data_IF_519355779452
#
_entry.id   IF_519355779452
#
_cell.length_a   1.000
_cell.length_b   1.000
_cell.length_c   1.000
_cell.angle_alpha   90.00
_cell.angle_beta   90.00
_cell.angle_gamma   90.00
#
_symmetry.space_group_name_H-M   'P 1'
#
loop_
_entity.id
_entity.type
_entity.pdbx_description
1 polymer ?
#
# COMPACT_ATOMS: atom_id res chain seq x y z
N UNK A 1 -2.56 18.35 12.54
CA UNK A 1 -1.58 17.71 11.73
C UNK A 1 -2.35 16.55 11.19
N UNK A 2 -2.33 16.48 9.59
CA UNK A 2 -2.74 15.85 8.46
C UNK A 2 -1.58 15.03 8.15
N UNK A 3 -2.58 13.41 8.03
CA UNK A 3 -1.91 12.09 7.48
C UNK A 3 -2.33 11.59 5.85
N UNK A 4 -1.81 11.97 4.95
CA UNK A 4 -2.17 11.44 3.66
C UNK A 4 -1.68 9.94 3.30
N UNK A 5 -2.59 8.66 3.70
CA UNK A 5 -1.89 7.72 3.00
C UNK A 5 -2.29 7.03 1.73
N UNK A 6 -1.58 6.61 1.22
CA UNK A 6 -1.70 6.20 -0.22
C UNK A 6 -1.97 5.04 -0.99
N UNK A 7 -2.69 4.70 -1.76
CA UNK A 7 -3.07 3.43 -2.86
C UNK A 7 -2.46 3.53 -3.98
N UNK A 8 -1.60 2.98 -4.04
CA UNK A 8 -1.03 3.19 -5.40
C UNK A 8 -1.18 1.83 -6.83
N UNK A 9 -1.12 2.50 -8.28
CA UNK A 9 -1.06 1.04 -8.57
C UNK A 9 0.46 0.28 -8.92
N UNK A 10 0.08 -1.37 -8.73
CA UNK A 10 -0.45 -2.04 -9.48
C UNK A 10 -1.86 -2.60 -8.76
N UNK A 11 -2.45 -2.06 -7.86
CA UNK A 11 -3.43 -2.45 -6.91
C UNK A 11 -4.74 -2.67 -7.55
N UNK A 12 -5.39 -3.53 -7.43
CA UNK A 12 -6.77 -3.50 -8.30
C UNK A 12 -7.80 -2.08 -8.06
N UNK A 13 -8.66 -1.74 -8.78
CA UNK A 13 -9.73 -0.74 -8.57
C UNK A 13 -10.91 -1.04 -8.07
N UNK A 14 -11.37 -2.25 -7.91
CA UNK A 14 -12.32 -3.21 -7.39
C UNK A 14 -12.22 -3.49 -5.74
N UNK A 15 -10.97 -3.19 -5.52
CA UNK A 15 -10.94 -3.54 -3.96
C UNK A 15 -10.10 -2.65 -2.92
N UNK A 16 -10.56 -2.06 -1.78
CA UNK A 16 -10.12 -1.45 -0.79
C UNK A 16 -8.69 -1.66 0.04
N UNK A 17 -7.92 -0.89 0.25
CA UNK A 17 -6.50 -1.28 0.76
C UNK A 17 -7.50 -1.57 2.33
N UNK A 18 -6.88 -2.70 2.84
CA UNK A 18 -7.42 -3.00 4.30
C UNK A 18 -6.74 -2.50 5.27
N UNK A 19 -5.68 -2.28 4.43
CA UNK A 19 -4.34 -2.07 5.94
C UNK A 19 -4.35 -0.62 6.05
N UNK A 20 -4.62 0.09 4.55
CA UNK A 20 -4.90 1.90 4.87
C UNK A 20 -5.93 2.18 5.89
N UNK A 21 -7.04 1.45 5.42
CA UNK A 21 -8.68 1.66 6.10
C UNK A 21 -8.39 1.41 7.43
N UNK A 22 -7.91 0.30 8.04
CA UNK A 22 -7.17 -0.21 9.38
C UNK A 22 -6.55 1.17 10.11
N UNK A 23 -5.59 1.52 9.50
CA UNK A 23 -4.37 2.56 9.60
C UNK A 23 -5.09 3.87 9.46
N UNK A 24 -5.91 4.30 8.62
CA UNK A 24 -6.46 5.25 9.02
C UNK A 24 -7.58 5.98 10.14
N UNK A 25 -8.54 4.26 10.53
CA UNK A 25 -9.33 4.57 11.66
C UNK A 25 -8.51 4.44 13.25
N UNK A 26 -7.76 3.48 12.70
CA UNK A 26 -6.63 3.65 14.49
C UNK A 26 -6.41 4.49 14.47
N UNK A 27 -5.36 5.89 13.12
CA UNK A 27 -4.78 6.72 13.60
C UNK A 27 -6.27 8.21 14.21
N UNK A 28 -7.30 7.98 13.60
CA UNK A 28 -8.05 9.20 13.72
C UNK A 28 -8.46 8.72 15.47
N UNK A 29 -9.04 7.39 15.33
CA UNK A 29 -9.16 7.36 16.96
C UNK A 29 -8.29 8.01 18.17
N UNK A 30 -7.21 8.22 17.19
CA UNK A 30 -5.97 8.86 18.40
C UNK A 30 -5.76 10.48 18.19
N UNK A 31 -6.70 10.70 17.59
CA UNK A 31 -6.60 12.65 17.02
C UNK A 31 -5.82 12.70 16.03
N UNK A 32 -5.19 12.03 14.80
CA UNK A 32 -4.90 12.40 13.98
C UNK A 32 -5.54 12.51 13.19
N UNK A 33 -6.19 13.75 12.03
CA UNK A 33 -6.70 13.53 10.67
C UNK A 33 -5.83 12.65 9.47
N UNK A 34 -6.52 11.83 9.03
CA UNK A 34 -5.91 10.85 8.72
C UNK A 34 -7.13 10.50 6.79
N UNK A 35 -6.26 10.55 5.95
CA UNK A 35 -6.90 10.17 4.88
C UNK A 35 -6.40 8.92 3.92
N UNK A 36 -7.05 8.68 2.93
CA UNK A 36 -6.30 7.40 2.31
C UNK A 36 -6.93 8.09 0.73
N UNK A 37 -5.78 8.56 -0.13
CA UNK A 37 -6.03 9.00 -1.43
C UNK A 37 -6.26 7.21 -2.18
N UNK A 38 -6.36 6.88 -3.23
CA UNK A 38 -6.73 6.27 -4.08
C UNK A 38 -5.89 6.23 -5.37
N UNK A 39 -4.85 6.48 -5.44
CA UNK A 39 -4.08 6.90 -6.69
C UNK A 39 -4.30 5.17 -8.04
N UNK A 40 -4.22 4.21 -7.49
CA UNK A 40 -5.05 3.11 -8.54
C UNK A 40 -6.16 3.27 -9.37
N UNK A 41 -6.91 4.25 -9.07
CA UNK A 41 -7.97 4.55 -9.65
C UNK A 41 -7.44 5.05 -11.02
N UNK A 42 -6.66 5.75 -11.11
CA UNK A 42 -5.99 6.28 -12.61
C UNK A 42 -5.61 4.91 -13.18
N UNK A 43 -5.55 3.79 -13.02
CA UNK A 43 -5.58 2.45 -13.94
C UNK A 43 -7.03 2.40 -14.49
N UNK A 44 -8.35 3.24 -14.20
CA UNK A 44 -9.43 3.02 -14.61
C UNK A 44 -9.26 4.26 -15.62
N UNK A 45 -8.59 4.84 -16.01
CA UNK A 45 -8.48 5.72 -16.92
C UNK A 45 -7.90 5.32 -18.20
N UNK A 46 -6.75 4.52 -17.80
CA UNK A 46 -5.83 3.48 -18.81
C UNK A 46 -6.78 2.36 -19.10
N UNK A 47 -7.72 1.98 -18.93
CA UNK A 47 -8.50 0.97 -19.19
C UNK A 47 -7.84 0.07 -20.57
N UNK A 48 -8.27 0.89 -21.77
CA UNK A 48 -7.80 0.56 -23.28
C UNK A 48 -6.48 -0.20 -23.04
N UNK A 49 -5.52 0.00 -22.17
CA UNK A 49 -3.99 -0.34 -22.03
C UNK A 49 -4.00 -1.39 -20.84
N UNK A 50 -4.63 -1.27 -19.95
CA UNK A 50 -4.09 -2.69 -18.98
C UNK A 50 -5.53 -3.33 -18.77
N UNK A 51 -5.96 -3.93 -19.50
CA UNK A 51 -6.52 -5.55 -19.68
C UNK A 51 -5.77 -6.58 -19.36
N UNK A 52 -5.01 -7.06 -18.98
CA UNK A 52 -4.05 -7.99 -17.73
C UNK A 52 -4.38 -7.74 -16.46
N UNK A 53 -4.43 -8.85 -15.95
CA UNK A 53 -4.76 -9.26 -14.44
C UNK A 53 -3.40 -9.04 -14.17
N UNK A 54 -1.98 -9.56 -14.84
CA UNK A 54 -1.10 -9.56 -14.41
C UNK A 54 0.03 -8.25 -13.63
N UNK A 55 0.24 -8.04 -12.42
CA UNK A 55 -0.08 -6.96 -11.89
C UNK A 55 1.47 -6.31 -12.11
N UNK A 56 2.18 -6.98 -12.85
CA UNK A 56 3.92 -6.62 -13.21
C UNK A 56 3.66 -5.63 -14.31
N UNK A 57 2.75 -6.06 -15.42
CA UNK A 57 2.61 -5.50 -16.49
C UNK A 57 2.43 -3.86 -15.96
N UNK A 58 1.50 -3.81 -15.18
CA UNK A 58 0.84 -2.57 -14.98
C UNK A 58 1.82 -1.45 -14.34
N UNK A 59 3.11 -2.27 -13.03
CA UNK A 59 3.82 -1.71 -13.26
C UNK A 59 4.83 -0.96 -14.48
N UNK A 60 4.95 -1.00 -15.60
CA UNK A 60 5.87 -1.11 -17.01
C UNK A 60 6.07 0.42 -16.68
N UNK A 61 4.74 1.04 -17.00
CA UNK A 61 4.93 2.34 -17.39
C UNK A 61 5.66 3.27 -16.27
N UNK A 62 5.54 2.91 -15.11
CA UNK A 62 6.07 3.30 -14.02
C UNK A 62 7.80 3.19 -14.19
N UNK A 63 8.01 1.50 -14.43
CA UNK A 63 9.39 1.72 -14.54
C UNK A 63 10.12 1.97 -15.70
N UNK A 64 9.72 2.18 -16.79
CA UNK A 64 10.25 3.68 -17.70
C UNK A 64 10.11 4.71 -17.47
N UNK A 65 9.13 5.53 -16.83
CA UNK A 65 9.54 6.73 -15.88
C UNK A 65 10.61 6.82 -15.18
N UNK A 66 10.92 5.84 -13.95
CA UNK A 66 12.13 5.59 -13.37
C UNK A 66 13.40 5.46 -14.33
N UNK A 67 13.17 5.00 -15.21
CA UNK A 67 14.44 4.86 -16.13
C UNK A 67 14.73 5.56 -16.58
N UNK A 68 14.10 6.42 -17.17
CA UNK A 68 14.13 8.05 -17.57
C UNK A 68 14.74 8.91 -17.05
N UNK A 69 14.71 8.90 -15.60
CA UNK A 69 15.31 9.37 -14.22
C UNK A 69 16.26 9.36 -14.33
N UNK A 70 16.81 8.14 -14.42
CA UNK A 70 17.85 7.57 -14.28
C UNK A 70 18.86 7.48 -15.19
N UNK A 71 19.80 8.15 -15.76
CA UNK A 71 21.04 8.62 -16.81
C UNK A 71 21.77 6.90 -16.99
N UNK A 72 22.07 6.24 -15.94
CA UNK A 72 22.72 5.48 -16.04
C UNK A 72 22.20 4.13 -16.39
N UNK A 73 20.61 4.25 -16.69
CA UNK A 73 20.10 2.89 -16.96
C UNK A 73 19.64 2.80 -18.95
N UNK A 74 20.27 1.95 -19.40
CA UNK A 74 20.09 2.14 -21.23
C UNK A 74 18.99 1.24 -21.05
N UNK A 75 17.77 1.44 -20.72
CA UNK A 75 16.82 1.03 -19.77
C UNK A 75 15.44 0.06 -21.11
N UNK A 76 14.78 0.87 -21.95
CA UNK A 76 13.64 0.39 -23.02
C UNK A 76 14.27 -0.87 -23.42
N UNK A 77 15.21 -1.35 -23.91
CA UNK A 77 15.33 -2.68 -24.07
C UNK A 77 15.48 -3.92 -23.17
N UNK A 78 15.43 -3.72 -21.60
CA UNK A 78 15.25 -4.12 -20.47
C UNK A 78 14.01 -4.49 -19.62
N UNK A 79 13.26 -3.38 -20.64
CA UNK A 79 11.78 -2.91 -20.21
C UNK A 79 10.98 -4.28 -21.14
N UNK A 80 11.55 -4.15 -22.61
CA UNK A 80 10.88 -5.14 -23.47
C UNK A 80 11.01 -6.53 -23.07
N UNK A 81 12.39 -6.96 -22.90
CA UNK A 81 13.13 -8.27 -22.73
C UNK A 81 12.28 -8.94 -20.92
N UNK A 82 11.83 -7.55 -20.47
CA UNK A 82 11.01 -8.00 -18.93
C UNK A 82 9.80 -8.38 -19.23
N UNK A 83 9.09 -7.28 -20.29
CA UNK A 83 7.89 -7.79 -21.04
C UNK A 83 7.46 -9.59 -21.73
N UNK A 84 8.77 -9.14 -22.44
CA UNK A 84 8.97 -10.53 -23.39
C UNK A 84 9.04 -11.77 -22.36
N UNK A 85 9.33 -11.80 -21.33
CA UNK A 85 9.84 -13.01 -19.91
C UNK A 85 8.72 -13.01 -19.22
N UNK A 86 7.86 -12.34 -18.66
CA UNK A 86 6.31 -12.00 -18.17
C UNK A 86 5.63 -12.75 -18.79
N UNK A 87 5.35 -12.42 -20.44
CA UNK A 87 4.55 -12.58 -21.29
C UNK A 87 5.08 -13.49 -22.16
N UNK A 88 5.38 -14.77 -22.22
CA UNK A 88 6.17 -15.87 -23.60
C UNK A 88 5.06 -15.28 -24.77
N UNK A 89 3.51 -15.10 -24.66
CA UNK A 89 2.86 -14.93 -25.77
C UNK A 89 2.84 -13.73 -26.17
N UNK A 90 3.77 -12.62 -25.73
CA UNK A 90 3.77 -11.54 -26.47
C UNK A 90 4.94 -11.69 -27.11
N UNK A 91 4.48 -11.56 -28.78
CA UNK A 91 5.38 -11.70 -29.79
C UNK A 91 4.98 -10.60 -30.36
N UNK A 92 5.77 -9.20 -30.44
CA UNK A 92 5.69 -8.39 -31.29
C UNK A 92 6.67 -8.07 -32.53
N UNK A 93 6.21 -8.62 -33.25
CA UNK A 93 7.33 -8.42 -34.97
C UNK A 93 8.05 -6.49 -34.91
N UNK A 94 6.84 -5.55 -34.10
CA UNK A 94 7.40 -4.72 -34.14
C UNK A 94 7.82 -4.31 -32.23
N UNK A 95 8.63 -4.48 -32.19
CA UNK A 95 9.77 -3.77 -31.03
C UNK A 95 9.13 -2.02 -30.45
N UNK A 96 9.65 -1.46 -31.96
CA UNK A 96 9.17 -0.11 -31.94
C UNK A 96 7.87 0.56 -31.67
N UNK A 97 6.83 -0.17 -31.60
CA UNK A 97 5.33 -0.19 -31.06
C UNK A 97 5.02 0.30 -30.09
N UNK A 98 5.67 -1.09 -29.10
CA UNK A 98 5.71 -0.73 -27.78
C UNK A 98 6.72 0.36 -27.17
N UNK A 99 7.66 0.51 -27.39
CA UNK A 99 8.16 1.82 -27.09
C UNK A 99 7.74 3.19 -27.60
N UNK A 100 6.56 3.06 -28.28
CA UNK A 100 6.13 3.97 -28.65
C UNK A 100 5.01 4.50 -27.54
N UNK A 101 4.00 3.29 -27.80
CA UNK A 101 3.33 3.31 -26.69
C UNK A 101 3.59 3.57 -25.07
N UNK A 102 4.80 3.07 -24.32
CA UNK A 102 5.09 3.20 -23.36
C UNK A 102 5.88 4.49 -22.83
N UNK A 103 5.96 5.08 -24.14
CA UNK A 103 6.24 6.63 -23.83
C UNK A 103 5.39 7.46 -24.05
N UNK A 104 4.00 6.92 -24.75
CA UNK A 104 2.45 8.16 -24.62
C UNK A 104 1.99 7.96 -23.13
N UNK A 105 2.02 6.23 -22.95
CA UNK A 105 1.35 6.13 -21.69
C UNK A 105 2.52 6.43 -20.49
N UNK A 106 3.56 6.60 -20.49
CA UNK A 106 4.20 7.67 -19.65
C UNK A 106 4.32 9.20 -19.14
N UNK A 107 4.25 9.65 -20.63
CA UNK A 107 3.43 11.15 -20.30
C UNK A 107 2.35 11.17 -20.03
N UNK A 108 1.40 10.66 -20.53
CA UNK A 108 -0.58 10.48 -19.45
C UNK A 108 -0.35 10.55 -18.34
N UNK A 109 0.40 9.63 -18.04
CA UNK A 109 0.95 9.05 -16.23
C UNK A 109 1.53 10.70 -15.60
N UNK A 110 2.56 11.07 -15.90
CA UNK A 110 3.21 12.20 -15.36
C UNK A 110 1.92 13.40 -15.72
N UNK A 111 1.42 13.51 -16.62
CA UNK A 111 0.43 14.24 -16.58
C UNK A 111 0.02 14.39 -15.64
N UNK A 112 -1.40 13.36 -15.57
CA UNK A 112 -2.41 12.84 -14.34
C UNK A 112 -1.75 12.84 -13.11
N UNK A 113 -0.53 12.48 -12.33
CA UNK A 113 0.16 12.46 -11.59
C UNK A 113 0.16 13.98 -11.23
N UNK A 114 0.75 14.84 -11.57
CA UNK A 114 1.17 16.15 -11.59
C UNK A 114 -0.16 17.02 -11.85
N UNK A 115 -1.28 17.24 -12.35
CA UNK A 115 -2.75 17.52 -12.11
C UNK A 115 -3.12 17.44 -10.85
N UNK A 116 -3.57 15.83 -10.14
CA UNK A 116 -3.42 15.05 -8.88
C UNK A 116 -2.55 15.93 -7.66
N UNK A 117 -1.54 16.16 -8.20
CA UNK A 117 -0.64 16.44 -6.68
C UNK A 117 -0.74 17.67 -6.84
N UNK A 118 -1.16 18.78 -7.97
CA UNK A 118 -1.39 20.30 -7.30
C UNK A 118 -2.58 19.97 -7.07
N UNK A 119 -4.06 19.30 -7.50
CA UNK A 119 -4.92 19.94 -6.09
C UNK A 119 -4.93 19.23 -4.77
N UNK A 120 -3.69 19.08 -4.03
CA UNK A 120 -3.73 18.75 -3.05
C UNK A 120 -2.78 19.89 -1.94
N UNK A 121 -3.68 20.11 -1.15
CA UNK A 121 -3.73 21.21 -0.05
C UNK A 121 -2.53 20.94 0.88
N UNK A 122 -0.85 20.69 0.28
CA UNK A 122 -0.41 20.26 1.10
C UNK A 122 0.38 21.13 2.66
N UNK A 123 -0.24 21.93 2.83
CA UNK A 123 -0.23 23.44 3.94
C UNK A 123 -0.65 22.64 4.98
N UNK A 124 -1.76 21.90 5.17
CA UNK A 124 -2.02 20.97 6.92
C UNK A 124 -1.47 19.25 6.55
N UNK A 125 -0.72 19.02 5.50
CA UNK A 125 -0.13 17.56 5.54
C UNK A 125 1.25 17.35 6.05
N UNK A 126 1.29 16.54 6.58
CA UNK A 126 2.84 16.59 7.44
C UNK A 126 4.06 15.75 7.60
N UNK A 127 2.48 14.40 6.89
CA UNK A 127 3.17 12.84 6.43
C UNK A 127 2.16 12.56 5.50
N UNK A 128 3.21 12.11 4.70
CA UNK A 128 2.62 10.80 3.34
C UNK A 128 3.04 10.03 3.56
N UNK A 129 1.89 9.13 3.80
CA UNK A 129 2.25 8.05 3.82
C UNK A 129 1.89 7.02 2.52
N UNK A 130 3.15 6.10 1.76
CA UNK A 130 2.57 5.13 0.94
C UNK A 130 3.25 3.73 1.02
N UNK A 131 2.63 2.98 0.76
CA UNK A 131 2.21 1.24 0.65
C UNK A 131 3.13 0.86 -0.02
N UNK A 132 4.13 0.26 0.39
CA UNK A 132 4.63 -0.76 -0.60
C UNK A 132 4.28 -2.12 -0.33
N UNK A 133 3.35 -2.75 -0.25
CA UNK A 133 2.65 -3.77 -0.97
C UNK A 133 2.33 -3.65 -2.32
N UNK A 134 2.45 -5.12 -3.32
CA UNK A 134 2.08 -5.03 -4.37
C UNK A 134 3.11 -4.46 -5.74
N UNK A 135 4.62 -3.82 -4.99
CA UNK A 135 5.91 -3.34 -5.25
C UNK A 135 4.95 -1.91 -5.71
N UNK A 136 4.38 -1.28 -4.64
CA UNK A 136 3.44 -0.30 -4.85
C UNK A 136 4.61 0.89 -4.81
N UNK A 137 5.45 0.83 -3.79
CA UNK A 137 6.90 1.49 -3.61
C UNK A 137 7.51 1.97 -5.13
N UNK A 138 7.25 1.51 -6.01
CA UNK A 138 8.02 1.88 -7.59
C UNK A 138 7.40 3.12 -8.14
N UNK A 139 6.00 3.25 -7.72
CA UNK A 139 5.07 4.48 -8.51
C UNK A 139 5.37 5.36 -6.98
N UNK A 140 5.10 4.80 -6.28
CA UNK A 140 5.76 5.86 -4.95
C UNK A 140 6.99 6.43 -4.64
N UNK A 141 8.00 6.33 -5.66
CA UNK A 141 9.50 7.11 -5.75
C UNK A 141 9.37 8.49 -6.88
N UNK A 142 8.11 7.45 -7.68
CA UNK A 142 7.78 9.34 -8.45
C UNK A 142 6.76 10.22 -7.52
N UNK A 143 6.31 9.86 -7.14
CA UNK A 143 4.97 10.31 -6.35
C UNK A 143 5.78 10.99 -5.14
N UNK A 144 6.74 10.39 -4.26
CA UNK A 144 7.91 11.07 -3.07
C UNK A 144 8.59 12.15 -4.00
N UNK A 145 9.32 12.17 -5.14
CA UNK A 145 9.83 13.09 -5.78
C UNK A 145 9.17 14.40 -6.39
N UNK A 146 7.96 14.28 -6.55
CA UNK A 146 7.33 15.52 -7.27
C UNK A 146 6.62 15.68 -5.92
N UNK A 147 6.40 15.59 -5.18
CA UNK A 147 5.95 15.63 -3.64
C UNK A 147 7.38 16.92 -3.19
N UNK A 148 8.62 16.01 -3.08
CA UNK A 148 9.55 16.78 -2.69
C UNK A 148 9.88 18.21 -3.24
N UNK A 149 9.66 17.86 -4.52
CA UNK A 149 9.54 18.99 -5.58
C UNK A 149 8.86 20.56 -5.38
N UNK A 150 7.35 20.54 -4.54
CA UNK A 150 6.41 20.93 -4.46
C UNK A 150 6.17 21.57 -2.92
N UNK A 151 5.84 20.44 -2.40
CA UNK A 151 6.23 20.41 -0.95
C UNK A 151 7.46 19.81 0.19
N UNK A 152 8.52 20.50 0.12
CA UNK A 152 9.51 19.91 0.64
C UNK A 152 9.78 19.61 2.04
N UNK A 153 8.99 20.25 2.59
CA UNK A 153 8.86 19.79 4.29
C UNK A 153 8.04 19.12 4.77
N UNK A 154 6.71 18.59 3.52
CA UNK A 154 6.29 16.82 4.16
C UNK A 154 6.79 15.83 4.21
N UNK A 155 7.07 15.24 5.52
CA UNK A 155 7.63 13.72 5.40
C UNK A 155 7.14 12.55 4.65
N UNK A 156 7.82 12.11 3.68
CA UNK A 156 7.69 10.67 3.00
C UNK A 156 7.45 9.59 4.09
N UNK A 157 6.65 8.73 4.34
CA UNK A 157 7.16 7.16 5.11
C UNK A 157 6.42 6.31 4.22
N UNK A 158 7.31 4.78 3.78
CA UNK A 158 7.33 4.24 2.74
C UNK A 158 7.02 2.75 4.16
N UNK A 159 5.85 2.16 4.22
CA UNK A 159 5.25 1.24 4.89
C UNK A 159 5.02 -0.24 4.36
N UNK A 160 4.86 -0.57 5.55
CA UNK A 160 4.40 -2.42 5.00
C UNK A 160 5.47 -3.30 3.94
N UNK A 161 6.82 -3.01 4.31
CA UNK A 161 7.88 -4.12 3.82
C UNK A 161 7.71 -5.38 4.63
N UNK A 162 8.52 -6.02 4.00
CA UNK A 162 8.16 -7.70 5.14
C UNK A 162 9.57 -7.58 5.72
N UNK A 163 10.51 -7.33 5.56
CA UNK A 163 11.24 -6.85 6.59
C UNK A 163 12.96 -5.58 6.43
N UNK A 164 13.06 -5.55 7.67
CA UNK A 164 14.44 -4.46 7.81
C UNK A 164 15.17 -4.14 6.45
N UNK A 165 15.72 -5.13 5.82
CA UNK A 165 16.33 -4.87 5.30
C UNK A 165 16.10 -4.79 3.94
N UNK A 166 14.66 -5.25 3.32
CA UNK A 166 13.79 -4.44 2.24
C UNK A 166 13.56 -3.21 2.00
N UNK A 167 13.06 -2.92 3.73
CA UNK A 167 13.05 -1.16 4.25
C UNK A 167 14.33 0.03 3.89
N UNK A 168 15.25 -0.78 4.34
CA UNK A 168 16.88 -0.43 3.82
C UNK A 168 16.85 -0.02 2.57
N UNK A 169 17.04 -0.99 1.52
CA UNK A 169 17.36 -0.94 0.29
C UNK A 169 16.17 -0.30 -0.22
N UNK A 170 14.97 0.04 0.14
CA UNK A 170 14.12 0.91 -0.53
C UNK A 170 14.75 2.20 -0.27
N UNK A 171 15.28 2.86 0.96
CA UNK A 171 15.52 3.81 1.00
C UNK A 171 16.83 4.18 0.86
N UNK A 172 17.79 3.41 0.32
CA UNK A 172 18.79 3.37 -0.42
C UNK A 172 18.48 4.00 -2.08
N UNK A 173 17.40 3.02 -2.57
CA UNK A 173 16.95 3.16 -3.91
C UNK A 173 16.86 5.15 -4.21
N UNK A 174 15.64 5.03 -3.18
CA UNK A 174 14.81 6.55 -3.22
C UNK A 174 15.28 7.48 -2.24
N UNK A 175 15.90 8.45 -2.31
CA UNK A 175 16.75 9.51 -1.94
C UNK A 175 15.10 10.66 -0.75
N UNK A 176 14.01 10.56 -1.73
CA UNK A 176 13.49 10.97 -1.47
C UNK A 176 11.93 10.43 -0.43
N UNK A 177 12.61 9.50 -0.44
CA UNK A 177 11.64 8.44 1.34
C UNK A 177 12.57 9.22 2.23
N UNK A 178 11.97 9.97 3.72
CA UNK A 178 12.12 10.40 4.66
C UNK A 178 12.71 9.42 5.71
N UNK A 179 11.41 8.28 5.53
CA UNK A 179 11.25 6.86 6.10
C UNK A 179 10.69 5.89 5.81
N UNK A 180 11.38 4.66 6.20
CA UNK A 180 10.67 3.26 5.70
C UNK A 180 10.35 2.64 6.79
N UNK A 181 9.01 1.59 7.01
CA UNK A 181 8.66 0.60 8.22
C UNK A 181 8.23 -0.62 7.56
N UNK A 182 8.30 -1.59 8.40
CA UNK A 182 8.35 -2.77 8.39
C UNK A 182 7.74 -3.88 9.30
N UNK A 183 6.28 -4.76 9.19
CA UNK A 183 6.07 -5.38 9.62
C UNK A 183 4.22 -4.86 9.77
N UNK A 184 3.95 -4.82 10.78
CA UNK A 184 2.44 -4.09 10.97
C UNK A 184 2.87 -2.98 11.54
N UNK A 185 1.88 -1.96 10.75
CA UNK A 185 1.90 -0.90 10.46
C UNK A 185 1.38 0.42 12.04
N UNK A 186 0.67 -0.48 12.76
CA UNK A 186 -0.71 0.73 13.25
C UNK A 186 0.81 1.37 14.64
N UNK A 187 0.90 0.98 14.70
CA UNK A 187 1.94 1.42 16.27
C UNK A 187 3.29 2.06 15.55
N UNK A 188 4.17 2.08 14.78
CA UNK A 188 5.32 2.65 14.20
C UNK A 188 4.44 3.75 13.66
N UNK A 189 3.51 3.62 12.73
CA UNK A 189 2.87 4.98 12.60
C UNK A 189 2.41 6.23 13.51
N UNK A 190 1.92 5.45 14.55
CA UNK A 190 1.29 6.41 15.55
C UNK A 190 3.03 6.73 16.32
N UNK A 191 3.68 6.45 16.94
CA UNK A 191 4.93 6.16 16.99
C UNK A 191 5.98 7.48 15.97
N UNK A 192 5.87 7.46 14.93
CA UNK A 192 6.14 8.23 13.89
C UNK A 192 5.61 9.60 13.92
N UNK A 193 4.62 9.24 14.02
CA UNK A 193 3.43 10.79 13.91
C UNK A 193 3.72 11.94 14.82
N UNK A 194 3.75 10.66 16.57
CA UNK A 194 3.82 11.76 17.57
C UNK A 194 5.25 12.36 17.46
N UNK A 195 6.12 11.93 17.38
CA UNK A 195 7.50 12.23 17.08
C UNK A 195 7.70 13.72 15.57
N UNK A 196 6.85 13.34 14.79
CA UNK A 196 7.32 14.38 13.56
C UNK A 196 6.33 15.48 14.14
N UNK A 197 5.33 16.09 15.08
CA UNK A 197 5.06 16.49 15.76
C UNK A 197 5.63 17.45 16.28
N UNK A 198 6.67 17.31 16.49
CA UNK A 198 7.26 17.63 17.98
C UNK A 198 8.50 18.65 17.04
N UNK A 199 8.65 19.89 17.98
CA UNK A 199 10.46 20.45 17.75
C UNK A 199 11.69 20.34 17.37
N UNK A 200 11.70 19.31 18.68
CA UNK A 200 12.80 18.41 18.51
C UNK A 200 12.27 16.74 18.58
N UNK A 201 12.26 16.01 17.34
CA UNK A 201 11.82 14.72 17.19
C UNK A 201 13.14 14.06 17.76
N UNK A 202 12.92 12.64 18.29
CA UNK A 202 13.83 11.43 18.66
C UNK A 202 12.83 9.92 17.82
N UNK A 203 13.69 9.70 16.54
CA UNK A 203 13.12 8.55 15.62
C UNK A 203 14.07 7.70 15.92
N UNK A 204 14.86 7.29 17.08
CA UNK A 204 15.76 5.95 17.42
C UNK A 204 14.47 5.02 18.61
N UNK A 205 13.47 5.90 19.04
CA UNK A 205 12.40 4.60 19.87
C UNK A 205 11.42 4.61 19.17
N UNK A 206 11.05 4.86 17.81
CA UNK A 206 9.70 4.55 16.78
C UNK A 206 10.24 3.43 16.61
N UNK A 207 9.25 2.42 16.69
CA UNK A 207 9.59 1.05 16.60
C UNK A 207 10.11 0.53 15.03
N UNK A 208 10.68 -0.53 14.56
CA UNK A 208 10.60 -1.10 13.09
C UNK A 208 10.68 0.48 12.14
N UNK A 209 11.47 1.10 12.24
CA UNK A 209 11.95 2.38 11.65
C UNK A 209 13.17 2.60 11.07
N UNK A 210 13.51 3.00 10.13
CA UNK A 210 13.98 3.34 9.25
C UNK A 210 14.59 5.03 8.70
N UNK A 211 15.13 5.94 9.13
CA UNK A 211 14.92 7.35 8.84
C UNK A 211 16.26 7.50 8.16
N UNK A 212 16.03 9.01 7.50
CA UNK A 212 17.41 9.79 7.30
C UNK A 212 17.49 10.83 8.30
N UNK A 213 18.60 11.02 8.26
CA UNK A 213 19.33 11.64 9.44
C UNK A 213 20.11 12.89 8.58
N UNK A 214 20.45 13.97 7.71
CA UNK A 214 21.09 14.09 6.62
C UNK A 214 21.07 13.06 5.51
N UNK A 215 22.36 13.04 5.22
CA UNK A 215 22.51 11.92 4.12
C UNK A 215 22.35 10.11 4.40
N UNK A 216 22.74 10.25 5.36
CA UNK A 216 22.92 8.88 6.65
C UNK A 216 21.11 8.16 6.70
N UNK A 217 21.45 7.14 6.20
CA UNK A 217 19.98 6.04 6.73
C UNK A 217 20.38 5.53 7.90
N UNK A 218 20.07 5.59 8.65
CA UNK A 218 19.81 4.88 10.73
C UNK A 218 18.43 4.14 10.31
N UNK A 219 18.77 3.10 11.31
CA UNK A 219 18.18 2.65 12.07
C UNK A 219 17.48 2.52 13.53
N UNK A 220 16.12 2.68 14.13
CA UNK A 220 15.78 2.74 15.30
C UNK A 220 16.17 2.27 16.58
N UNK A 221 16.54 2.43 17.58
CA UNK A 221 17.08 1.19 18.51
C UNK A 221 16.34 -0.29 18.84
N UNK A 222 15.16 0.11 18.86
CA UNK A 222 14.08 -0.89 18.85
C UNK A 222 13.08 -1.52 17.87
N UNK A 223 12.70 -2.89 17.65
CA UNK A 223 11.91 -3.30 16.96
C UNK A 223 10.77 -3.93 17.84
N UNK A 224 10.81 -3.59 19.12
CA UNK A 224 9.73 -3.67 19.92
C UNK A 224 8.28 -2.72 19.66
N UNK A 225 7.53 -3.47 19.46
CA UNK A 225 5.68 -2.70 19.23
C UNK A 225 4.65 -3.34 20.12
N UNK A 226 3.73 -2.52 20.17
CA UNK A 226 2.74 -2.86 20.75
C UNK A 226 2.10 -3.45 19.49
N UNK A 227 0.92 -4.77 19.16
CA UNK A 227 0.17 -4.70 18.25
C UNK A 227 -1.17 -4.57 18.76
N UNK A 228 -1.63 -4.36 17.18
CA UNK A 228 -2.91 -4.44 17.33
C UNK A 228 -4.22 -5.59 18.58
N UNK A 229 -4.95 -5.22 18.80
CA UNK A 229 -5.93 -6.29 19.95
C UNK A 229 -6.73 -6.80 18.99
N UNK A 230 -6.73 -7.59 18.33
CA UNK A 230 -7.28 -8.50 17.27
C UNK A 230 -8.85 -9.07 17.38
N UNK A 231 -9.44 -9.17 18.95
CA UNK A 231 -10.50 -9.16 19.16
C UNK A 231 -11.61 -8.03 19.81
N UNK A 232 -10.52 -6.70 19.75
CA UNK A 232 -11.41 -5.95 19.95
C UNK A 232 -10.65 -4.47 18.98
N UNK A 233 -10.90 -5.64 17.80
CA UNK A 233 -10.56 -4.77 16.49
C UNK A 233 -11.25 -3.76 16.08
N UNK A 234 -10.71 -2.61 15.09
CA UNK A 234 -11.15 -1.42 14.76
C UNK A 234 -11.14 -1.74 13.22
N UNK A 235 -12.79 -2.01 12.82
CA UNK A 235 -13.23 -2.22 11.52
C UNK A 235 -12.70 -1.27 10.27
N UNK A 236 -12.23 -1.40 9.27
CA UNK A 236 -11.66 -0.61 8.53
C UNK A 236 -12.55 0.38 8.28
N UNK A 237 -12.06 1.61 8.17
CA UNK A 237 -12.86 2.84 7.54
C UNK A 237 -13.01 2.57 5.88
N UNK A 238 -14.11 2.76 5.07
CA UNK A 238 -13.69 2.76 3.56
C UNK A 238 -14.37 3.79 3.12
N UNK A 239 -14.81 4.86 3.69
CA UNK A 239 -15.18 6.03 3.14
C UNK A 239 -14.81 6.86 2.02
N UNK A 240 -13.45 6.90 2.00
CA UNK A 240 -12.71 7.35 1.10
C UNK A 240 -12.37 6.41 -0.19
N UNK A 241 -12.53 5.35 0.14
CA UNK A 241 -12.85 4.38 -1.21
C UNK A 241 -13.96 4.60 -1.54
N UNK A 242 -14.82 4.58 -1.59
CA UNK A 242 -16.82 4.42 -1.44
C UNK A 242 -16.93 5.94 -2.39
N UNK A 243 -16.26 6.64 -1.57
CA UNK A 243 -16.66 8.43 -2.22
C UNK A 243 -15.95 9.01 -3.90
N UNK A 244 -14.62 7.95 -3.56
CA UNK A 244 -13.64 8.35 -5.10
C UNK A 244 -13.96 6.78 -6.27
N UNK A 245 -14.77 6.04 -6.08
CA UNK A 245 -14.81 4.88 -6.27
C UNK A 245 -15.32 5.38 -8.22
N UNK A 246 -14.13 4.93 -9.15
CA UNK A 246 -14.94 5.74 -10.28
C UNK A 246 -15.71 5.06 -10.92
N UNK A 247 -16.95 3.88 -10.23
CA UNK A 247 -18.05 3.18 -11.05
C UNK A 247 -18.42 2.80 -10.42
N UNK A 248 -19.12 4.16 -9.91
CA UNK A 248 -20.68 4.41 -9.65
C UNK A 248 -21.77 3.48 -9.29
N UNK A 249 -21.64 3.19 -10.96
CA UNK A 249 -23.08 2.07 -11.12
C UNK A 249 -22.46 0.81 -10.97
N UNK A 250 -21.39 0.71 -10.88
CA UNK A 250 -20.73 -0.87 -10.57
C UNK A 250 -20.41 -1.64 -9.25
N UNK A 251 -21.10 -1.25 -7.98
CA UNK A 251 -21.00 -1.26 -6.81
C UNK A 251 -20.22 -2.77 -6.26
N UNK A 252 -21.15 -3.38 -7.05
CA UNK A 252 -21.82 -4.83 -7.14
C UNK A 252 -20.35 -5.73 -7.70
N UNK A 253 -18.89 -4.86 -8.50
CA UNK A 253 -17.98 -5.36 -8.61
C UNK A 253 -16.98 -5.49 -7.32
N UNK A 254 -17.13 -4.22 -6.70
CA UNK A 254 -16.40 -4.29 -4.93
C UNK A 254 -16.58 -5.45 -4.34
N UNK A 255 -15.21 -5.79 -4.17
CA UNK A 255 -14.65 -7.11 -3.55
C UNK A 255 -13.49 -6.32 -2.24
N UNK A 256 -14.93 -6.62 -0.71
CA UNK A 256 -14.09 -6.59 0.40
C UNK A 256 -13.03 -7.24 0.88
N UNK A 257 -11.78 -6.85 1.09
CA UNK A 257 -10.86 -8.11 1.60
C UNK A 257 -10.93 -8.13 3.39
N UNK A 258 -11.25 -9.18 3.78
CA UNK A 258 -11.60 -9.29 5.26
C UNK A 258 -10.24 -10.44 5.80
N UNK A 259 -9.11 -9.73 6.73
CA UNK A 259 -8.77 -10.21 7.61
C UNK A 259 -8.91 -11.73 8.87
N UNK A 260 -9.00 -12.69 8.72
CA UNK A 260 -9.54 -13.55 9.81
C UNK A 260 -8.15 -13.61 10.88
N UNK A 261 -6.82 -13.52 10.04
CA UNK A 261 -5.28 -13.83 10.87
C UNK A 261 -4.48 -13.17 10.31
N UNK A 262 -3.61 -12.46 10.79
CA UNK A 262 -2.52 -11.98 10.87
C UNK A 262 -1.60 -12.79 11.04
N UNK A 263 -0.47 -12.85 10.20
CA UNK A 263 0.71 -14.13 10.02
C UNK A 263 0.50 -15.21 9.93
N UNK A 264 1.58 -16.03 10.26
CA UNK A 264 1.16 -17.78 9.59
C UNK A 264 1.21 -18.45 10.80
N UNK A 265 0.53 -19.54 10.95
CA UNK A 265 1.05 -20.78 11.77
C UNK A 265 2.59 -21.70 11.29
N UNK A 266 2.67 -21.53 10.36
CA UNK A 266 3.75 -22.18 10.15
C UNK A 266 4.87 -21.68 10.42
N UNK A 267 4.91 -20.21 10.17
CA UNK A 267 6.29 -19.89 9.93
C UNK A 267 7.48 -20.09 9.62
N UNK A 268 8.03 -21.13 8.82
CA UNK A 268 9.44 -21.91 8.61
C UNK A 268 9.21 -21.78 7.42
N UNK A 269 8.87 -20.92 6.39
CA UNK A 269 9.17 -21.22 5.41
C UNK A 269 10.50 -19.69 5.52
N UNK A 270 11.67 -20.37 4.26
CA UNK A 270 12.66 -19.84 4.11
C UNK A 270 12.76 -18.35 3.25
N UNK A 271 12.16 -18.21 2.54
CA UNK A 271 11.40 -17.08 1.54
C UNK A 271 10.85 -16.02 2.59
N UNK A 272 9.87 -16.71 3.03
CA UNK A 272 9.02 -15.89 3.54
C UNK A 272 9.04 -14.72 4.58
N UNK A 273 8.93 -13.46 4.56
CA UNK A 273 9.39 -12.57 5.39
C UNK A 273 8.23 -11.87 6.15
N UNK A 274 7.06 -12.74 6.16
CA UNK A 274 5.45 -12.71 7.59
C UNK A 274 6.04 -13.18 9.27
N UNK A 275 7.44 -13.43 9.18
CA UNK A 275 7.75 -13.80 10.20
C UNK A 275 8.33 -12.56 11.08
N UNK A 276 8.57 -11.79 10.53
CA UNK A 276 9.53 -10.11 10.92
C UNK A 276 8.61 -9.35 10.43
N UNK A 277 8.48 -8.50 12.00
CA UNK A 277 7.61 -7.57 12.63
C UNK A 277 6.03 -7.94 12.67
N UNK A 278 5.87 -9.27 12.40
CA UNK A 278 4.21 -9.46 12.83
C UNK A 278 4.32 -10.74 13.91
N UNK A 279 3.00 -10.80 14.57
CA UNK A 279 2.83 -11.77 15.44
C UNK A 279 1.64 -12.23 15.10
N UNK A 280 1.51 -13.86 15.42
CA UNK A 280 0.39 -14.51 15.01
C UNK A 280 -0.61 -13.87 16.03
N UNK A 281 -1.75 -14.19 15.55
CA UNK A 281 -2.87 -13.25 16.24
C UNK A 281 -4.32 -14.29 14.92
N UNK A 282 -5.22 -14.50 15.72
CA UNK A 282 -6.54 -14.76 15.03
C UNK A 282 -7.85 -14.00 15.69
N UNK A 283 -8.45 -13.58 15.12
CA UNK A 283 -9.60 -13.61 15.24
C UNK A 283 -11.39 -14.19 15.29
N UNK A 284 -11.96 -13.87 16.46
CA UNK A 284 -13.00 -14.49 16.88
C UNK A 284 -13.76 -14.71 15.76
N UNK A 285 -14.13 -15.97 15.03
CA UNK A 285 -15.59 -16.12 14.30
C UNK A 285 -16.80 -14.95 14.53
N UNK A 286 -16.92 -14.45 15.57
CA UNK A 286 -18.27 -13.41 16.14
C UNK A 286 -17.36 -12.02 15.50
N UNK A 287 -15.93 -11.51 15.66
CA UNK A 287 -15.78 -10.64 15.77
C UNK A 287 -15.68 -10.09 13.76
N UNK A 288 -15.33 -11.18 13.62
CA UNK A 288 -15.55 -11.62 12.18
C UNK A 288 -16.80 -11.51 10.94
N UNK A 289 -17.74 -11.87 11.28
CA UNK A 289 -18.86 -11.61 11.10
C UNK A 289 -20.03 -10.36 11.40
N UNK A 290 -19.01 -9.87 12.98
CA UNK A 290 -19.71 -8.27 13.01
C UNK A 290 -19.46 -7.39 11.96
N UNK A 291 -18.21 -7.60 11.84
CA UNK A 291 -17.45 -6.39 10.90
C UNK A 291 -17.97 -7.02 9.38
N UNK A 292 -18.22 -7.97 9.27
CA UNK A 292 -19.52 -8.17 7.78
C UNK A 292 -20.65 -7.77 7.50
N UNK A 293 -20.61 -7.74 9.08
CA UNK A 293 -22.44 -6.73 9.31
C UNK A 293 -22.25 -5.68 9.29
N UNK A 294 -21.24 -4.99 9.83
CA UNK A 294 -21.02 -3.53 10.05
C UNK A 294 -20.88 -3.34 8.82
N UNK A 295 -19.97 -3.86 7.56
CA UNK A 295 -19.50 -3.33 6.33
C UNK A 295 -20.75 -3.16 5.17
N UNK A 296 -21.61 -4.48 5.51
CA UNK A 296 -22.75 -4.75 4.37
C UNK A 296 -23.95 -3.48 5.18
N UNK A 297 -24.36 -2.92 6.26
CA UNK A 297 -25.32 -1.81 6.79
C UNK A 297 -24.92 -0.76 6.66
N UNK A 298 -23.42 -0.78 6.92
CA UNK A 298 -22.86 0.92 6.36
C UNK A 298 -22.79 1.36 4.76
N UNK A 299 -22.10 0.20 4.04
CA UNK A 299 -21.94 0.61 2.65
C UNK A 299 -22.53 0.01 1.61
N UNK A 300 -23.58 -1.18 1.65
CA UNK A 300 -24.38 -2.24 1.57
C UNK A 300 -24.06 -2.63 0.48
N UNK A 301 -22.42 -3.15 0.51
CA UNK A 301 -21.41 -4.04 0.08
C UNK A 301 -21.65 -6.21 0.59
N UNK A 302 -21.82 -6.60 -0.65
CA UNK A 302 -22.35 -8.14 -0.27
C UNK A 302 -21.29 -8.89 -0.49
N UNK A 303 -19.76 -8.45 -1.29
CA UNK A 303 -18.84 -9.56 -1.54
C UNK A 303 -17.66 -9.31 -0.63
N UNK A 304 -17.27 -10.58 -0.69
CA UNK A 304 -16.10 -10.35 0.38
C UNK A 304 -14.80 -11.37 -0.08
N UNK A 305 -13.88 -11.22 0.42
CA UNK A 305 -12.98 -12.03 0.11
C UNK A 305 -11.73 -12.26 1.21
N UNK A 306 -11.61 -13.56 1.87
CA UNK A 306 -10.46 -13.49 3.03
C UNK A 306 -9.03 -13.64 2.44
N UNK A 307 -8.27 -12.55 2.89
CA UNK A 307 -6.74 -12.17 1.95
C UNK A 307 -5.98 -12.51 3.19
N UNK A 308 -5.84 -13.88 3.92
CA UNK A 308 -4.90 -14.58 4.82
C UNK A 308 -3.97 -15.00 4.17
N UNK A 309 -2.74 -14.77 5.59
CA UNK A 309 -1.68 -16.06 4.55
C UNK A 309 -2.32 -17.86 4.80
N UNK A 310 -3.08 -17.83 5.65
CA UNK A 310 -3.39 -18.83 6.07
C UNK A 310 -4.91 -19.20 6.93
N UNK A 311 -5.58 -19.06 5.91
CA UNK A 311 -7.05 -18.85 6.60
C UNK A 311 -7.44 -20.53 7.28
N UNK A 312 -7.16 -21.34 6.99
CA UNK A 312 -7.14 -22.77 7.44
C UNK A 312 -6.17 -23.23 9.20
N UNK A 313 -5.57 -22.39 9.63
CA UNK A 313 -4.63 -22.40 10.94
C UNK A 313 -5.60 -23.53 11.90
N UNK A 314 -6.93 -22.72 12.11
CA UNK A 314 -7.65 -23.82 13.32
C UNK A 314 -9.11 -24.51 12.14
N UNK A 315 -9.38 -25.76 11.94
CA UNK A 315 -9.92 -26.00 11.45
C UNK A 315 -11.59 -25.70 12.43
N UNK A 316 -11.90 -25.87 13.61
CA UNK A 316 -12.56 -26.07 14.53
C UNK A 316 -12.92 -24.41 14.42
N UNK A 317 -12.23 -23.29 14.36
CA UNK A 317 -12.18 -21.99 14.16
C UNK A 317 -13.05 -21.38 12.57
N UNK A 318 -12.30 -22.03 12.02
CA UNK A 318 -12.96 -22.08 10.43
C UNK A 318 -14.20 -22.84 9.85
N UNK A 319 -14.47 -23.49 10.48
CA UNK A 319 -15.87 -24.61 10.80
C UNK A 319 -16.95 -23.51 11.62
N UNK A 320 -16.56 -22.72 12.37
CA UNK A 320 -17.59 -22.32 13.52
C UNK A 320 -17.72 -21.09 12.76
N UNK A 321 -17.03 -20.43 12.05
CA UNK A 321 -16.98 -18.86 10.91
C UNK A 321 -18.04 -19.07 10.04
N UNK A 322 -17.67 -20.84 9.02
CA UNK A 322 -18.53 -20.77 8.23
C UNK A 322 -20.62 -20.83 8.56
N UNK A 323 -20.31 -21.75 9.63
CA UNK A 323 -21.71 -21.63 10.69
C UNK A 323 -22.35 -20.28 10.04
N UNK A 324 -22.00 -19.27 11.51
CA UNK A 324 -22.34 -17.66 11.43
C UNK A 324 -22.39 -17.25 9.90
N UNK A 325 -21.55 -17.00 9.02
CA UNK A 325 -21.88 -16.65 7.99
C UNK A 325 -23.12 -17.53 7.07
N UNK A 326 -23.31 -18.68 7.50
CA UNK A 326 -24.29 -19.45 6.74
C UNK A 326 -25.55 -18.80 7.35
N UNK A 327 -25.71 -18.36 8.74
CA UNK A 327 -26.73 -18.21 9.50
C UNK A 327 -26.75 -16.66 9.21
N UNK A 328 -25.94 -15.65 8.62
CA UNK A 328 -25.96 -14.52 7.78
C UNK A 328 -27.55 -13.98 6.73
#
# INVERSE_FOLDING_TARGET
MKILLNWLPPADVHSPSISLSILKKFMINRGFETEVKYWNFLLSLMSDYIDSEDTEIRLLPFLSILNDRNENIKGNKRIISLLQRLQPSFKTDNPNYYLEFLQDKKDEILEIIQHEINTIDFSEISLFGISAKYNQWIPGMILAEEIKRIAPNVKVVVGGFGSEKVAQEAMNICSYFDFATWGEGEYPLLELSEQVRKEIPDFKIVPRLMYRETEEIRQSSTNKSNYLDFDNYIFPDYDDFINNYPYPEETDNINIPINTIRSCHWRKCKFCDFNKGYKLRIRSPECIVNEIEHITNEYGLTTFSFVDSDTFGSLEHFEKLLDLIIDL
#
